data_IF_565467596942
#
_entry.id   IF_565467596942
#
_cell.length_a   1.000
_cell.length_b   1.000
_cell.length_c   1.000
_cell.angle_alpha   90.00
_cell.angle_beta   90.00
_cell.angle_gamma   90.00
#
_symmetry.space_group_name_H-M   'P 1'
#
loop_
_entity.id
_entity.type
_entity.pdbx_description
1 polymer ?
#
# COMPACT_ATOMS: atom_id res chain seq x y z
N UNK A 1 -12.55 -31.11 10.52
CA UNK A 1 -12.67 -30.09 11.42
C UNK A 1 -12.59 -29.10 11.10
N UNK A 2 -10.88 -28.97 10.90
CA UNK A 2 -9.86 -27.66 10.04
C UNK A 2 -11.00 -26.96 9.19
N UNK A 3 -11.84 -27.42 8.38
CA UNK A 3 -12.18 -27.21 6.81
C UNK A 3 -13.59 -26.35 7.93
N UNK A 4 -14.17 -26.93 8.26
CA UNK A 4 -15.38 -26.73 9.07
C UNK A 4 -15.15 -24.65 10.19
N UNK A 5 -13.81 -25.04 10.65
CA UNK A 5 -13.86 -24.22 11.60
C UNK A 5 -13.45 -22.98 10.80
N UNK A 6 -12.75 -23.02 9.18
CA UNK A 6 -12.22 -21.90 8.02
C UNK A 6 -13.49 -21.70 7.80
N UNK A 7 -14.65 -22.17 7.40
CA UNK A 7 -15.60 -21.95 6.81
C UNK A 7 -16.18 -21.36 7.93
N UNK A 8 -16.66 -21.60 9.16
CA UNK A 8 -17.32 -20.69 9.98
C UNK A 8 -16.89 -19.74 10.55
N UNK A 9 -15.10 -19.12 10.44
CA UNK A 9 -14.68 -18.23 10.76
C UNK A 9 -14.71 -17.53 9.18
N UNK A 10 -15.30 -17.75 8.40
CA UNK A 10 -15.26 -16.89 6.98
C UNK A 10 -16.84 -16.12 7.56
N UNK A 11 -17.35 -17.12 7.89
CA UNK A 11 -19.03 -17.14 7.98
C UNK A 11 -19.42 -15.46 8.96
N UNK A 12 -17.86 -15.60 9.85
CA UNK A 12 -18.63 -14.46 11.37
C UNK A 12 -17.46 -13.34 10.90
N UNK A 13 -16.88 -13.41 9.46
CA UNK A 13 -16.13 -12.10 9.19
C UNK A 13 -16.96 -10.56 9.26
N UNK A 14 -16.71 -9.75 10.05
CA UNK A 14 -17.22 -8.00 9.37
C UNK A 14 -16.42 -7.43 8.16
N UNK A 15 -17.08 -6.60 7.83
CA UNK A 15 -16.95 -5.80 6.83
C UNK A 15 -15.61 -5.07 7.49
N UNK A 16 -15.06 -4.54 9.04
CA UNK A 16 -14.14 -4.66 9.09
C UNK A 16 -12.83 -5.70 9.02
N UNK A 17 -13.11 -6.86 9.20
CA UNK A 17 -12.28 -8.41 9.12
C UNK A 17 -11.72 -8.10 7.51
N UNK A 18 -12.90 -7.52 6.68
CA UNK A 18 -12.70 -7.93 5.05
C UNK A 18 -11.46 -6.87 5.35
N UNK A 19 -11.84 -5.57 5.51
CA UNK A 19 -11.27 -4.07 5.00
C UNK A 19 -9.81 -4.75 5.50
N UNK A 20 -9.38 -5.51 7.08
CA UNK A 20 -8.22 -5.88 7.28
C UNK A 20 -7.42 -6.34 6.79
N UNK A 21 -8.33 -7.84 6.31
CA UNK A 21 -7.46 -8.37 5.04
C UNK A 21 -6.92 -7.95 3.96
N UNK A 22 -7.51 -6.81 3.54
CA UNK A 22 -7.43 -6.30 1.68
C UNK A 22 -6.36 -5.41 2.22
N UNK A 23 -6.22 -4.42 3.53
CA UNK A 23 -4.71 -3.47 4.30
C UNK A 23 -3.79 -4.63 4.03
N UNK A 24 -3.42 -6.04 4.50
CA UNK A 24 -2.27 -6.84 5.10
C UNK A 24 -2.00 -7.30 3.58
N UNK A 25 -2.96 -7.27 2.63
CA UNK A 25 -2.32 -7.84 0.95
C UNK A 25 -1.94 -6.37 0.06
N UNK A 26 -2.27 -5.42 0.68
CA UNK A 26 -2.13 -4.14 0.24
C UNK A 26 -0.59 -3.76 0.45
N UNK A 27 -0.43 -3.82 1.27
CA UNK A 27 1.33 -3.41 2.53
C UNK A 27 1.70 -4.65 1.65
N UNK A 28 1.22 -6.25 1.66
CA UNK A 28 2.88 -6.69 1.08
C UNK A 28 2.80 -6.27 -0.39
N UNK A 29 1.88 -5.94 -1.24
CA UNK A 29 2.08 -5.64 -2.55
C UNK A 29 3.42 -4.62 -2.78
N UNK A 30 3.21 -3.52 -1.84
CA UNK A 30 3.85 -2.28 -1.63
C UNK A 30 5.67 -2.64 -1.09
N UNK A 31 5.43 -3.71 -0.17
CA UNK A 31 6.83 -4.25 0.00
C UNK A 31 7.25 -4.92 -0.82
N UNK A 32 6.49 -5.61 -2.04
CA UNK A 32 6.79 -6.45 -2.89
C UNK A 32 7.27 -5.59 -4.03
N UNK A 33 6.97 -4.45 -4.17
CA UNK A 33 7.43 -2.99 -5.56
C UNK A 33 8.77 -2.99 -5.23
N UNK A 34 8.94 -2.81 -3.65
CA UNK A 34 9.83 -1.90 -3.05
C UNK A 34 11.18 -3.04 -2.29
N UNK A 35 10.77 -4.39 -3.51
CA UNK A 35 11.63 -5.46 -3.01
C UNK A 35 13.50 -4.82 -2.89
N UNK A 36 14.01 -5.16 -2.23
CA UNK A 36 15.79 -5.11 -2.30
C UNK A 36 15.77 -3.19 -1.65
N UNK A 37 14.69 -2.35 -1.39
CA UNK A 37 15.03 -1.27 -1.06
C UNK A 37 15.18 -1.36 0.26
N UNK A 38 15.89 0.36 0.84
CA UNK A 38 15.85 0.75 2.29
C UNK A 38 14.83 1.47 2.85
N UNK A 39 14.28 1.29 4.07
CA UNK A 39 13.36 2.34 4.85
C UNK A 39 13.53 3.70 4.14
N UNK A 40 12.11 3.94 4.00
CA UNK A 40 11.94 5.15 2.69
C UNK A 40 11.98 6.41 3.84
N UNK A 41 12.18 6.29 5.06
CA UNK A 41 11.61 7.53 5.87
C UNK A 41 13.63 8.21 6.36
N UNK A 42 14.24 6.44 6.93
CA UNK A 42 15.32 7.01 7.37
C UNK A 42 16.74 6.01 6.75
N UNK A 43 16.11 5.73 5.52
CA UNK A 43 17.39 4.22 4.67
C UNK A 43 18.27 3.56 5.69
N UNK A 44 17.55 3.06 6.38
CA UNK A 44 18.43 1.91 7.25
C UNK A 44 17.43 0.90 6.35
N UNK A 45 18.38 -0.54 6.35
CA UNK A 45 18.26 -1.67 5.81
C UNK A 45 16.77 -2.51 7.03
N UNK A 46 15.53 -2.27 6.99
CA UNK A 46 14.63 -2.93 7.81
C UNK A 46 14.80 -4.30 8.63
N UNK A 47 15.37 -4.77 9.72
CA UNK A 47 15.03 -5.57 10.11
C UNK A 47 13.49 -7.09 10.10
N UNK A 48 12.36 -5.52 10.09
CA UNK A 48 11.30 -6.20 9.75
C UNK A 48 10.63 -5.08 9.15
N UNK A 49 10.40 -5.62 8.01
CA UNK A 49 9.42 -3.82 7.05
C UNK A 49 7.81 -4.12 7.12
N UNK A 50 7.72 -3.00 7.05
CA UNK A 50 6.20 -2.28 7.22
C UNK A 50 5.71 -1.88 5.60
N UNK A 51 4.71 -2.46 5.18
CA UNK A 51 3.87 -0.90 4.17
C UNK A 51 3.27 0.07 4.97
N UNK A 52 4.27 1.55 4.78
CA UNK A 52 3.91 2.22 5.58
C UNK A 52 3.04 3.54 4.69
N UNK A 53 2.10 4.04 5.47
CA UNK A 53 1.32 5.00 4.58
C UNK A 53 1.65 6.56 5.05
N UNK A 54 1.96 7.08 3.40
CA UNK A 54 2.65 8.35 3.38
C UNK A 54 1.26 9.67 4.33
N UNK A 55 0.56 9.36 4.15
CA UNK A 55 -0.85 9.97 4.39
C UNK A 55 -1.64 8.64 5.45
N UNK A 56 -1.75 9.13 7.04
CA UNK A 56 -2.36 8.24 7.68
C UNK A 56 -3.75 7.40 7.12
N UNK A 57 -4.41 6.41 7.39
CA UNK A 57 -5.90 5.67 7.71
C UNK A 57 -6.40 6.49 8.30
N UNK A 58 -6.01 7.22 9.42
CA UNK A 58 -6.97 7.80 10.53
C UNK A 58 -7.67 9.23 9.72
N UNK A 59 -6.90 9.66 9.15
CA UNK A 59 -6.96 11.32 8.56
C UNK A 59 -7.17 10.90 7.34
N UNK A 60 -6.89 10.49 6.47
CA UNK A 60 -7.15 9.94 4.96
C UNK A 60 -7.74 8.63 4.66
N UNK A 61 -8.52 7.79 5.00
CA UNK A 61 -9.15 6.74 5.18
C UNK A 61 -9.36 6.33 3.26
N UNK A 62 -9.88 7.12 2.62
CA UNK A 62 -9.73 6.84 0.97
C UNK A 62 -8.81 6.95 0.37
N UNK A 63 -7.46 6.95 0.87
CA UNK A 63 -6.34 6.88 0.17
C UNK A 63 -5.35 5.30 0.78
N UNK A 64 -6.50 4.82 1.88
CA UNK A 64 -6.14 3.85 2.64
C UNK A 64 -5.56 2.14 2.00
N UNK A 65 -6.10 2.05 0.28
CA UNK A 65 -5.34 0.85 -0.23
C UNK A 65 -4.60 1.77 -1.75
N UNK A 66 -4.23 2.72 -1.70
CA UNK A 66 -3.36 3.60 -2.57
C UNK A 66 -2.25 3.10 -2.44
N UNK A 67 -1.85 2.34 -3.65
CA UNK A 67 -0.31 2.14 -3.66
C UNK A 67 1.24 2.91 -3.82
N UNK A 68 -0.25 4.42 -4.31
CA UNK A 68 0.99 5.81 -4.05
C UNK A 68 0.90 6.03 -3.13
N UNK A 69 -0.26 5.90 -2.22
CA UNK A 69 0.32 6.47 -0.75
C UNK A 69 0.91 5.18 0.11
N UNK A 70 1.90 4.22 -0.34
CA UNK A 70 2.19 3.10 0.72
C UNK A 70 3.76 2.82 0.27
N UNK A 71 4.49 3.04 1.26
CA UNK A 71 5.80 2.07 0.71
C UNK A 71 6.49 1.78 2.35
N UNK A 72 7.95 0.75 1.75
CA UNK A 72 8.66 0.42 2.53
C UNK A 72 9.19 1.00 3.89
N UNK A 73 8.90 0.73 4.71
CA UNK A 73 9.36 1.19 6.05
C UNK A 73 9.74 0.49 7.25
N UNK A 74 10.33 0.89 7.74
CA UNK A 74 11.65 0.02 9.05
C UNK A 74 10.24 0.28 10.49
N UNK A 75 10.11 -0.59 11.20
CA UNK A 75 9.70 -0.92 12.33
C UNK A 75 9.23 0.80 13.45
N UNK A 76 11.01 0.86 13.37
CA UNK A 76 10.97 1.96 14.31
C UNK A 76 10.33 3.37 13.49
N UNK A 77 10.56 3.48 12.40
CA UNK A 77 10.26 4.67 11.68
C UNK A 77 8.55 4.47 11.48
N UNK A 78 7.54 3.19 11.19
CA UNK A 78 6.13 3.46 11.30
C UNK A 78 5.74 3.52 12.51
N UNK A 79 6.01 2.87 13.62
CA UNK A 79 5.32 2.91 15.07
C UNK A 79 6.10 3.60 16.01
N UNK A 80 7.34 3.53 16.57
CA UNK A 80 7.93 4.47 17.40
C UNK A 80 8.47 6.01 17.22
N UNK A 81 8.21 6.04 16.37
CA UNK A 81 8.53 7.47 15.63
C UNK A 81 7.35 8.28 14.82
N UNK A 82 6.29 7.57 15.24
CA UNK A 82 4.84 8.01 14.89
C UNK A 82 4.78 8.33 13.24
N UNK A 83 5.49 7.22 12.29
CA UNK A 83 5.49 7.66 11.13
C UNK A 83 6.75 7.86 10.61
N UNK A 84 7.61 8.69 11.23
CA UNK A 84 8.93 9.66 10.91
C UNK A 84 8.76 10.37 9.94
N UNK A 85 7.63 11.54 10.07
CA UNK A 85 7.03 12.52 8.63
C UNK A 85 7.69 13.42 8.00
N UNK A 86 9.06 13.54 8.98
CA UNK A 86 10.34 14.54 8.31
C UNK A 86 11.00 14.04 7.31
N UNK A 87 11.23 12.61 7.61
CA UNK A 87 12.25 11.73 7.06
C UNK A 87 11.46 11.07 6.07
N UNK A 88 10.15 10.97 5.92
CA UNK A 88 9.55 10.56 5.06
C UNK A 88 9.11 11.38 3.80
N UNK A 89 9.18 12.68 3.84
CA UNK A 89 9.27 13.26 2.89
C UNK A 89 10.40 13.86 2.71
N UNK A 90 11.63 13.49 2.83
CA UNK A 90 13.05 13.69 2.37
C UNK A 90 12.95 12.61 1.64
N UNK A 91 12.57 11.20 2.20
CA UNK A 91 12.97 9.81 1.57
C UNK A 91 12.05 9.94 -0.03
N UNK A 92 10.84 10.08 -0.24
CA UNK A 92 10.51 10.76 -1.00
C UNK A 92 10.55 11.59 -2.39
N UNK A 93 11.26 13.09 -1.36
CA UNK A 93 11.74 14.29 -2.37
C UNK A 93 12.66 12.85 -3.12
N UNK A 94 13.86 12.05 -2.32
CA UNK A 94 15.45 11.74 -2.90
C UNK A 94 15.14 10.53 -3.84
N UNK A 95 13.70 9.98 -3.58
CA UNK A 95 13.81 8.65 -4.60
C UNK A 95 13.18 9.43 -5.82
N UNK A 96 11.89 10.01 -5.82
CA UNK A 96 10.61 9.91 -7.05
C UNK A 96 10.47 11.93 -7.35
N UNK A 97 11.39 12.80 -6.36
CA UNK A 97 11.74 13.86 -6.57
C UNK A 97 10.29 14.89 -5.75
N UNK A 98 10.60 15.94 -6.29
CA UNK A 98 9.60 17.30 -5.73
C UNK A 98 8.02 17.04 -6.21
N UNK A 99 8.91 16.92 -7.48
CA UNK A 99 6.85 17.42 -8.59
C UNK A 99 6.02 15.95 -7.55
N UNK A 100 6.31 14.97 -7.93
CA UNK A 100 5.69 13.49 -6.85
C UNK A 100 5.25 13.62 -5.77
N UNK A 101 6.27 14.54 -4.73
CA UNK A 101 5.84 14.34 -3.31
C UNK A 101 4.85 15.66 -3.00
N UNK A 102 4.88 16.68 -4.37
CA UNK A 102 3.73 17.80 -3.96
C UNK A 102 2.79 17.03 -4.43
N UNK A 103 2.75 16.09 -5.71
CA UNK A 103 1.73 15.45 -5.91
C UNK A 103 0.98 14.73 -4.58
N UNK A 104 1.53 13.60 -4.07
CA UNK A 104 1.47 12.99 -2.86
C UNK A 104 0.70 13.87 -1.89
N UNK A 105 1.55 14.61 -1.37
CA UNK A 105 1.41 15.90 -0.24
C UNK A 105 -0.06 16.49 -0.46
N UNK A 106 -0.45 17.07 -1.32
CA UNK A 106 -1.34 17.83 -1.87
C UNK A 106 -2.43 17.03 -2.64
N UNK A 107 -2.07 16.90 -3.90
CA UNK A 107 -2.80 17.07 -5.02
C UNK A 107 -4.01 15.35 -4.73
N UNK A 108 -3.28 14.73 -4.64
CA UNK A 108 -3.94 13.06 -4.14
C UNK A 108 -5.05 13.04 -3.85
N UNK A 109 -5.08 13.86 -1.97
CA UNK A 109 -6.25 13.73 -1.48
C UNK A 109 -7.82 14.66 -2.16
N UNK A 110 -7.23 15.28 -3.33
CA UNK A 110 -8.64 15.79 -3.90
C UNK A 110 -8.95 15.28 -4.99
N UNK A 111 -8.08 13.97 -6.12
CA UNK A 111 -8.46 13.48 -6.65
C UNK A 111 -9.23 12.00 -6.54
N UNK A 112 -10.03 11.60 -5.12
CA UNK A 112 -10.22 10.43 -5.33
C UNK A 112 -11.66 10.62 -4.18
N UNK A 113 -12.60 10.29 -4.16
CA UNK A 113 -13.95 10.47 -3.42
C UNK A 113 -13.54 9.53 -2.15
N UNK A 114 -14.82 9.85 -1.19
CA UNK A 114 -14.86 8.66 0.09
C UNK A 114 -14.73 7.27 -0.28
N UNK A 115 -14.38 6.79 0.18
CA UNK A 115 -13.88 5.08 -0.61
C UNK A 115 -15.32 4.73 0.65
N UNK A 116 -16.18 3.65 -0.27
CA UNK A 116 -17.07 2.99 0.30
C UNK A 116 -16.83 1.45 -0.32
N UNK A 117 -16.75 0.63 0.43
CA UNK A 117 -17.09 -0.69 -0.38
C UNK A 117 -17.77 -1.59 0.50
N UNK A 118 -18.43 -2.55 -0.28
CA UNK A 118 -19.05 -3.92 0.85
C UNK A 118 -18.57 -4.57 0.64
N UNK A 119 -18.71 -5.80 1.16
CA UNK A 119 -18.43 -7.21 1.67
C UNK A 119 -18.59 -8.21 0.08
N UNK A 120 -19.18 -8.20 -0.99
CA UNK A 120 -18.73 -8.13 -2.01
C UNK A 120 -17.26 -8.03 -2.92
N UNK A 121 -17.42 -6.60 -2.42
CA UNK A 121 -16.50 -6.06 -3.20
C UNK A 121 -15.35 -6.11 -2.61
N UNK A 122 -15.06 -5.86 -1.36
CA UNK A 122 -13.92 -6.13 -0.35
C UNK A 122 -13.35 -7.91 -1.05
N UNK A 123 -13.94 -8.80 -1.38
CA UNK A 123 -14.00 -10.00 -1.15
C UNK A 123 -13.28 -10.24 -2.76
N UNK A 124 -13.56 -9.42 -3.56
CA UNK A 124 -13.49 -9.38 -5.20
C UNK A 124 -11.56 -8.89 -5.09
N UNK A 125 -11.82 -7.99 -4.38
CA UNK A 125 -10.52 -6.83 -4.12
C UNK A 125 -9.57 -7.82 -3.36
N UNK A 126 -9.45 -8.36 -2.83
CA UNK A 126 -9.02 -9.25 -1.67
C UNK A 126 -8.19 -10.67 -2.90
N UNK A 127 -9.25 -11.01 -3.47
CA UNK A 127 -9.06 -12.36 -4.53
C UNK A 127 -7.72 -11.67 -5.77
N UNK A 128 -8.33 -10.64 -6.00
CA UNK A 128 -7.44 -10.19 -7.40
C UNK A 128 -6.02 -9.44 -6.19
N UNK A 129 -5.88 -8.80 -4.79
CA UNK A 129 -4.81 -8.55 -4.83
C UNK A 129 -3.85 -10.13 -4.11
N UNK A 130 -4.76 -11.37 -4.09
CA UNK A 130 -3.85 -12.47 -3.66
C UNK A 130 -3.33 -12.67 -5.23
N UNK A 131 -3.76 -12.46 -6.19
CA UNK A 131 -3.14 -13.15 -7.83
C UNK A 131 -1.74 -12.21 -7.65
N UNK A 132 -2.61 -10.46 -7.76
CA UNK A 132 -0.89 -9.72 -7.99
C UNK A 132 0.18 -10.13 -7.07
N UNK A 133 -0.09 -10.40 -5.34
CA UNK A 133 1.39 -11.11 -4.57
C UNK A 133 1.74 -12.00 -5.14
N UNK A 134 0.96 -13.21 -5.79
CA UNK A 134 1.08 -14.50 -6.33
C UNK A 134 2.54 -14.12 -7.71
N UNK A 135 2.14 -13.23 -8.36
CA UNK A 135 3.10 -12.85 -9.39
C UNK A 135 3.86 -12.34 -9.11
N UNK A 136 4.02 -10.94 -8.02
CA UNK A 136 5.30 -10.74 -7.92
C UNK A 136 6.15 -11.38 -6.77
N UNK A 137 5.58 -12.14 -6.07
CA UNK A 137 6.17 -13.64 -5.66
C UNK A 137 7.28 -14.65 -6.94
N UNK A 138 6.37 -14.61 -7.58
CA UNK A 138 7.33 -15.68 -8.60
C UNK A 138 7.91 -14.80 -9.25
N UNK A 139 7.92 -13.67 -9.67
CA UNK A 139 9.19 -12.58 -10.39
C UNK A 139 9.80 -11.47 -9.64
N UNK A 140 10.23 -11.63 -8.31
CA UNK A 140 10.67 -10.84 -7.84
C UNK A 140 12.39 -10.10 -8.00
N UNK A 141 11.77 -8.72 -8.48
CA UNK A 141 12.73 -7.96 -8.88
C UNK A 141 13.08 -6.58 -7.93
N UNK A 142 14.53 -6.64 -8.13
CA UNK A 142 14.84 -5.03 -7.67
C UNK A 142 13.89 -3.81 -8.93
N UNK A 143 13.42 -3.15 -8.56
CA UNK A 143 13.31 -2.36 -9.57
C UNK A 143 13.73 -0.51 -9.50
N UNK A 144 13.92 0.28 -10.16
CA UNK A 144 14.28 1.37 -10.23
C UNK A 144 13.22 2.45 -9.33
N UNK A 145 13.72 3.54 -9.26
CA UNK A 145 12.54 4.89 -8.79
C UNK A 145 11.34 5.08 -9.71
N UNK A 146 11.93 5.11 -11.07
CA UNK A 146 10.55 5.17 -11.99
C UNK A 146 10.21 3.87 -12.52
N UNK A 147 10.26 2.69 -11.99
CA UNK A 147 9.70 1.89 -12.09
C UNK A 147 8.74 1.07 -11.40
N UNK A 148 9.38 1.58 -10.17
CA UNK A 148 8.35 1.67 -8.75
C UNK A 148 6.87 2.59 -8.97
N UNK A 149 7.03 3.70 -9.44
CA UNK A 149 6.17 4.43 -9.41
C UNK A 149 4.66 4.48 -10.80
N UNK A 150 5.76 3.56 -11.75
CA UNK A 150 5.09 2.66 -12.79
C UNK A 150 4.36 1.25 -12.29
N UNK A 151 4.64 0.55 -11.60
CA UNK A 151 4.18 -0.57 -11.13
C UNK A 151 3.05 -0.66 -9.69
N UNK A 152 3.46 1.02 -9.10
CA UNK A 152 2.05 1.23 -8.56
C UNK A 152 0.99 1.78 -9.14
N UNK A 153 0.95 2.61 -10.30
CA UNK A 153 0.11 3.22 -10.73
C UNK A 153 -1.01 1.45 -11.92
N UNK A 154 0.25 0.93 -12.41
CA UNK A 154 -0.47 -0.22 -12.93
C UNK A 154 -1.66 -1.23 -12.10
N UNK A 155 -0.83 -1.13 -11.14
CA UNK A 155 -1.68 -2.12 -9.80
C UNK A 155 -2.59 -1.31 -9.20
N UNK A 156 -2.51 0.00 -9.16
CA UNK A 156 -3.55 0.80 -8.83
C UNK A 156 -4.81 0.31 -9.19
N UNK A 157 -5.06 0.49 -10.94
CA UNK A 157 -5.72 0.39 -11.88
C UNK A 157 -5.99 -1.05 -12.32
N UNK A 158 -5.36 -2.04 -11.94
CA UNK A 158 -5.86 -3.81 -11.56
C UNK A 158 -6.65 -3.86 -10.75
N UNK A 159 -6.06 -3.08 -9.58
CA UNK A 159 -7.04 -3.21 -8.20
C UNK A 159 -8.18 -2.57 -8.74
N UNK A 160 -8.66 -1.96 -9.67
CA UNK A 160 -9.97 -1.13 -9.34
C UNK A 160 -10.50 -0.61 -8.43
N UNK A 161 -9.70 0.33 -7.56
CA UNK A 161 -9.88 1.07 -6.56
C UNK A 161 -9.62 2.34 -6.69
N UNK A 162 -8.56 2.80 -7.66
CA UNK A 162 -8.39 3.94 -7.58
C UNK A 162 -8.10 3.99 -9.25
N UNK A 163 -8.49 5.02 -10.30
CA UNK A 163 -8.11 5.63 -11.47
C UNK A 163 -6.89 6.37 -10.99
N UNK A 164 -5.91 6.45 -11.23
CA UNK A 164 -4.75 7.30 -10.93
C UNK A 164 -4.78 8.10 -12.04
N UNK A 165 -4.16 9.38 -11.53
CA UNK A 165 -4.72 11.06 -12.45
C UNK A 165 -3.17 11.66 -12.29
N UNK A 166 -2.48 10.82 -11.84
CA UNK A 166 -0.90 11.13 -12.00
C UNK A 166 0.19 10.62 -13.16
N UNK A 167 0.27 11.79 -14.07
CA UNK A 167 0.68 11.00 -15.29
C UNK A 167 2.51 11.43 -15.01
N UNK A 168 3.25 10.45 -15.69
CA UNK A 168 4.82 10.41 -15.07
C UNK A 168 5.29 10.97 -16.51
#
# INVERSE_FOLDING_TARGET
ERAEKKELKEKLKTVSDYKSDLQDLINKIARLIDYGQNCISCNCVPKKSNGCHFKSVGSHSKLRYNLLNIYLGCNKCNRELGGNVHGYDDGIIAHFGREFWEYIKFQIVLDFPILKMDIPELKEKIAISRNIVKELESDLMVLSDAERIKKRIELNERLGIYETKYQI
#
